data_IF_560407930543
#
_entry.id   IF_560407930543
#
_cell.length_a   1.000
_cell.length_b   1.000
_cell.length_c   1.000
_cell.angle_alpha   90.00
_cell.angle_beta   90.00
_cell.angle_gamma   90.00
#
_symmetry.space_group_name_H-M   'P 1'
#
loop_
_entity.id
_entity.type
_entity.pdbx_description
1 polymer ?
#
# COMPACT_ATOMS: atom_id res chain seq x y z
N UNK A 1 2.49 15.36 -22.85
CA UNK A 1 3.57 16.12 -22.63
C UNK A 1 3.68 15.05 -21.32
N UNK A 2 5.20 13.94 -21.28
CA UNK A 2 5.42 13.51 -19.54
C UNK A 2 5.95 14.57 -19.17
N UNK A 3 5.44 14.67 -17.77
CA UNK A 3 6.04 15.62 -16.57
C UNK A 3 7.36 15.00 -16.08
N UNK A 4 8.24 15.39 -16.48
CA UNK A 4 9.37 14.87 -15.75
C UNK A 4 9.30 15.02 -14.41
N UNK A 5 8.73 14.08 -13.72
CA UNK A 5 8.87 14.14 -12.25
C UNK A 5 9.75 13.79 -12.06
N UNK A 6 10.59 14.42 -10.95
CA UNK A 6 11.79 14.22 -10.27
C UNK A 6 11.44 12.41 -9.29
N UNK A 7 11.88 11.29 -10.02
CA UNK A 7 11.70 10.00 -9.13
C UNK A 7 12.50 9.76 -7.51
N UNK A 8 11.82 10.23 -6.26
CA UNK A 8 12.68 10.33 -5.27
C UNK A 8 12.37 8.45 -4.97
N UNK A 9 13.58 8.00 -4.46
CA UNK A 9 14.15 6.57 -3.58
C UNK A 9 14.82 7.52 -2.65
N UNK A 10 14.44 6.66 -1.47
CA UNK A 10 15.59 6.49 -0.40
C UNK A 10 15.74 5.18 0.16
N UNK A 11 16.84 5.26 0.33
CA UNK A 11 17.63 4.28 0.96
C UNK A 11 18.00 4.28 2.57
N UNK A 12 18.07 2.98 3.49
CA UNK A 12 17.62 2.82 4.81
C UNK A 12 18.28 2.03 5.13
N UNK A 13 18.93 2.20 6.32
CA UNK A 13 20.09 0.47 7.12
C UNK A 13 18.66 -0.51 7.60
N UNK A 14 18.93 -1.61 7.64
CA UNK A 14 18.24 -2.00 8.45
C UNK A 14 18.86 -2.09 10.07
N UNK A 15 19.74 -1.43 10.66
CA UNK A 15 20.39 -0.78 11.56
C UNK A 15 19.53 -0.05 12.21
N UNK A 16 18.45 1.28 11.37
CA UNK A 16 17.88 2.30 11.88
C UNK A 16 16.92 1.52 12.84
N UNK A 17 16.46 0.74 13.28
CA UNK A 17 15.69 0.44 15.00
C UNK A 17 16.72 -0.05 16.16
N UNK A 18 18.08 0.21 15.79
CA UNK A 18 18.83 -0.16 17.05
C UNK A 18 18.56 0.34 18.43
N UNK A 19 18.39 1.61 18.21
CA UNK A 19 18.12 2.48 19.68
C UNK A 19 16.28 1.79 20.15
N UNK A 20 15.89 1.51 19.05
CA UNK A 20 14.39 1.19 19.27
C UNK A 20 14.30 0.05 20.06
N UNK A 21 14.07 0.17 21.27
CA UNK A 21 14.36 -1.53 22.06
C UNK A 21 12.81 -2.18 22.58
N UNK A 22 11.47 -1.24 22.30
CA UNK A 22 10.57 -2.41 22.15
C UNK A 22 9.68 -2.17 20.83
N UNK A 23 8.78 -2.94 20.63
CA UNK A 23 8.17 -3.19 19.04
C UNK A 23 7.31 -1.72 18.91
N UNK A 24 6.96 -1.64 20.39
CA UNK A 24 5.87 -0.28 20.14
C UNK A 24 6.96 1.02 19.58
N UNK A 25 7.90 1.24 20.11
CA UNK A 25 9.04 2.17 19.80
C UNK A 25 9.40 2.25 18.47
N UNK A 26 9.83 1.12 17.72
CA UNK A 26 10.01 0.55 16.70
C UNK A 26 8.87 1.19 15.39
N UNK A 27 7.81 0.44 16.29
CA UNK A 27 6.53 1.15 15.27
C UNK A 27 6.27 2.33 15.00
N UNK A 28 6.58 3.30 16.05
CA UNK A 28 6.80 5.04 15.79
C UNK A 28 7.36 5.17 15.12
N UNK A 29 8.37 5.20 15.19
CA UNK A 29 9.77 5.32 14.78
C UNK A 29 9.29 5.02 12.97
N UNK A 30 8.88 3.70 12.79
CA UNK A 30 9.04 3.43 11.31
C UNK A 30 7.41 4.22 10.63
N UNK A 31 6.20 4.44 11.76
CA UNK A 31 5.15 5.49 11.33
C UNK A 31 5.59 6.87 10.81
N UNK A 32 6.83 7.24 11.58
CA UNK A 32 7.52 8.62 11.23
C UNK A 32 8.03 8.49 10.07
N UNK A 33 8.58 7.62 9.53
CA UNK A 33 9.64 7.15 8.47
C UNK A 33 8.61 7.16 7.06
N UNK A 34 7.27 6.56 7.37
CA UNK A 34 6.42 6.33 5.81
C UNK A 34 5.77 7.53 6.31
N UNK A 35 5.19 8.13 7.09
CA UNK A 35 4.58 9.39 6.85
C UNK A 35 5.70 10.37 6.14
N UNK A 36 6.54 10.45 6.35
CA UNK A 36 7.54 11.54 5.82
C UNK A 36 7.74 11.29 4.37
N UNK A 37 7.94 9.57 3.94
CA UNK A 37 8.21 9.51 2.66
C UNK A 37 6.72 9.82 1.91
N UNK A 38 5.78 9.89 2.69
CA UNK A 38 4.12 9.98 2.21
C UNK A 38 4.20 11.38 1.29
N UNK A 39 4.92 12.60 2.74
CA UNK A 39 4.69 13.79 2.32
C UNK A 39 5.79 14.59 0.81
N UNK A 40 6.87 13.85 1.53
CA UNK A 40 7.75 14.03 0.14
C UNK A 40 7.47 13.11 -1.44
N UNK A 41 6.78 12.52 -1.32
CA UNK A 41 6.89 11.53 -2.73
C UNK A 41 7.20 10.98 -3.02
N UNK A 42 8.19 10.17 -1.62
CA UNK A 42 8.81 9.19 -2.37
C UNK A 42 7.93 7.99 -2.79
N UNK A 43 8.84 7.59 -4.33
CA UNK A 43 8.32 5.83 -4.67
C UNK A 43 9.06 4.64 -4.60
N UNK A 44 10.07 5.04 -4.03
CA UNK A 44 10.75 3.40 -3.78
C UNK A 44 11.48 3.85 -1.91
N UNK A 45 11.66 2.53 -1.17
CA UNK A 45 12.23 2.86 -0.23
C UNK A 45 12.77 1.02 -0.12
N UNK A 46 14.72 1.61 -0.55
CA UNK A 46 15.51 0.94 -0.41
C UNK A 46 15.98 0.30 1.31
N UNK A 47 15.59 -0.79 1.85
CA UNK A 47 16.41 -1.72 2.86
C UNK A 47 17.54 -2.37 2.63
N UNK A 48 18.46 -1.72 3.10
CA UNK A 48 20.05 -2.69 2.59
C UNK A 48 20.44 -3.34 3.99
N UNK A 49 20.99 -4.34 4.06
CA UNK A 49 21.69 -5.43 5.10
C UNK A 49 23.04 -4.05 5.62
N UNK A 50 23.51 -3.18 6.37
CA UNK A 50 24.80 -2.79 6.75
C UNK A 50 25.52 -3.45 7.87
N UNK A 51 25.05 -4.18 8.58
CA UNK A 51 25.68 -5.31 9.40
C UNK A 51 25.67 -6.25 9.46
N UNK A 52 25.87 -7.33 8.52
CA UNK A 52 26.03 -8.75 8.16
C UNK A 52 24.92 -9.13 8.52
N UNK A 53 23.82 -9.17 8.62
CA UNK A 53 22.41 -9.68 8.95
C UNK A 53 22.39 -9.66 10.65
N UNK A 54 22.94 -8.91 11.21
CA UNK A 54 22.69 -8.84 12.70
C UNK A 54 20.96 -8.23 12.80
N UNK A 55 20.62 -7.46 12.24
CA UNK A 55 19.07 -6.69 12.31
C UNK A 55 17.89 -7.40 11.55
N UNK A 56 18.42 -8.52 11.04
CA UNK A 56 17.58 -9.25 9.73
C UNK A 56 15.66 -9.66 10.56
N UNK A 57 15.86 -9.65 11.52
CA UNK A 57 14.39 -9.33 12.05
C UNK A 57 14.05 -7.93 12.43
N UNK A 58 14.79 -6.81 12.57
CA UNK A 58 14.15 -5.62 12.19
C UNK A 58 14.02 -5.06 11.21
N UNK A 59 14.76 -5.94 9.96
CA UNK A 59 14.60 -5.46 8.55
C UNK A 59 12.74 -6.24 8.03
N UNK A 60 12.52 -7.13 9.25
CA UNK A 60 11.39 -8.01 8.72
C UNK A 60 9.95 -7.07 9.44
N UNK A 61 10.46 -6.49 10.31
CA UNK A 61 9.31 -5.72 11.37
C UNK A 61 9.23 -4.21 10.35
N UNK A 62 10.35 -3.65 10.14
CA UNK A 62 10.83 -2.52 9.66
C UNK A 62 9.59 -2.90 7.99
N UNK A 63 9.74 -3.81 7.07
CA UNK A 63 9.14 -3.78 5.73
C UNK A 63 7.81 -4.25 6.04
N UNK A 64 7.79 -5.06 7.12
CA UNK A 64 5.90 -5.49 7.46
C UNK A 64 5.20 -4.20 7.87
N UNK A 65 5.82 -3.27 8.69
CA UNK A 65 5.29 -1.98 9.00
C UNK A 65 5.07 -1.11 8.06
N UNK A 66 5.63 -0.99 6.93
CA UNK A 66 6.14 0.17 5.90
C UNK A 66 4.69 -0.26 5.01
N UNK A 67 5.12 -1.39 4.51
CA UNK A 67 3.82 -2.28 3.74
C UNK A 67 2.54 -1.53 4.19
N UNK A 68 2.19 -2.09 5.25
CA UNK A 68 1.03 -2.17 6.41
C UNK A 68 0.44 -0.40 6.30
N UNK A 69 1.40 0.68 6.33
CA UNK A 69 1.09 2.02 6.38
C UNK A 69 0.73 2.35 5.29
N UNK A 70 1.72 1.50 4.06
CA UNK A 70 1.43 2.24 2.41
C UNK A 70 0.07 1.76 2.08
N UNK A 71 -0.52 0.43 2.69
CA UNK A 71 -1.70 -0.74 2.02
C UNK A 71 -3.06 0.65 2.73
N UNK A 72 -4.08 1.12 1.92
CA UNK A 72 -5.49 1.56 1.96
C UNK A 72 -5.90 0.60 3.23
N UNK A 73 -6.51 1.35 4.32
CA UNK A 73 -7.42 1.09 5.49
C UNK A 73 -8.23 -0.28 5.33
N UNK A 74 -9.49 -0.30 4.27
CA UNK A 74 -10.31 -1.39 4.22
C UNK A 74 -9.75 -2.33 3.71
N UNK A 75 -7.95 -2.82 2.66
CA UNK A 75 -7.10 -3.66 2.43
C UNK A 75 -6.72 -4.33 3.37
N UNK A 76 -6.46 -3.38 4.62
CA UNK A 76 -5.42 -4.24 5.63
C UNK A 76 -5.50 -5.67 6.28
N UNK A 77 -7.35 -5.67 6.78
CA UNK A 77 -7.82 -6.85 7.25
C UNK A 77 -7.44 -7.93 6.21
N UNK A 78 -7.64 -7.87 4.99
CA UNK A 78 -7.23 -8.86 3.78
C UNK A 78 -6.21 -9.59 3.64
N UNK A 79 -5.27 -8.50 3.99
CA UNK A 79 -4.07 -8.58 3.55
C UNK A 79 -3.13 -9.03 4.38
N UNK A 80 -3.30 -8.65 5.76
CA UNK A 80 -2.30 -8.79 6.32
C UNK A 80 -3.19 -10.05 7.86
N UNK A 81 -4.42 -10.27 7.76
CA UNK A 81 -5.06 -10.64 9.19
C UNK A 81 -4.25 -10.41 10.21
N UNK A 82 -3.63 -11.02 11.44
CA UNK A 82 -3.38 -11.19 12.81
C UNK A 82 -1.94 -11.63 12.68
N UNK A 83 -0.87 -10.55 12.34
CA UNK A 83 0.31 -10.43 12.29
C UNK A 83 1.19 -10.02 13.63
N UNK A 84 2.02 -10.37 14.69
CA UNK A 84 2.35 -10.30 15.88
C UNK A 84 2.94 -8.64 15.71
N UNK A 85 4.15 -8.68 14.61
CA UNK A 85 4.80 -7.42 14.48
C UNK A 85 3.66 -6.27 14.05
N UNK A 86 2.70 -6.61 13.67
CA UNK A 86 1.82 -5.29 13.88
C UNK A 86 0.53 -5.33 15.03
N UNK A 87 1.46 -5.60 16.16
CA UNK A 87 0.13 -5.10 17.31
C UNK A 87 -0.43 -3.92 17.32
N UNK A 88 0.86 -2.98 17.36
CA UNK A 88 0.71 -1.52 17.60
C UNK A 88 0.47 -0.83 16.57
N UNK A 89 0.14 -1.23 15.03
CA UNK A 89 -0.13 -0.02 14.05
C UNK A 89 -1.32 0.55 14.19
N UNK A 90 -2.21 0.34 14.87
CA UNK A 90 -3.02 1.34 15.45
C UNK A 90 -2.76 2.24 16.23
N UNK A 91 -1.36 2.81 16.57
CA UNK A 91 -1.23 3.66 16.78
C UNK A 91 -0.73 4.84 16.26
N UNK A 92 -0.35 4.31 14.72
CA UNK A 92 -0.12 4.78 13.53
C UNK A 92 -1.40 5.69 13.26
N UNK A 93 -1.17 7.07 13.10
CA UNK A 93 -1.96 7.99 12.11
C UNK A 93 -2.09 7.45 10.66
N UNK A 94 -2.76 6.92 10.04
CA UNK A 94 -3.44 7.01 8.33
C UNK A 94 -2.36 7.70 7.89
N UNK A 95 -1.58 7.25 6.39
CA UNK A 95 -0.91 8.02 5.46
C UNK A 95 -2.02 8.73 5.08
N UNK A 96 -1.92 10.23 4.51
CA UNK A 96 -3.31 10.81 3.82
C UNK A 96 -2.77 11.11 2.44
N UNK A 97 -2.30 9.54 1.68
CA UNK A 97 -2.09 8.96 -0.17
C UNK A 97 -3.51 9.24 -1.02
N UNK A 98 -3.29 9.62 -1.94
CA UNK A 98 -4.42 9.84 -3.10
C UNK A 98 -5.06 8.49 -2.92
N UNK A 99 -4.71 7.07 -2.86
CA UNK A 99 -4.82 6.01 -3.04
C UNK A 99 -5.70 5.25 -1.61
N UNK A 100 -5.73 6.47 -0.08
CA UNK A 100 -6.38 5.90 0.40
C UNK A 100 -7.54 6.63 0.95
N UNK A 101 -8.11 7.03 -0.49
CA UNK A 101 -10.03 8.23 -0.45
C UNK A 101 -10.38 7.06 -0.06
N UNK A 102 -11.71 7.51 0.53
CA UNK A 102 -12.96 6.99 0.68
C UNK A 102 -14.17 7.75 0.41
N UNK A 103 -13.82 8.81 -0.77
CA UNK A 103 -14.96 9.59 -0.91
C UNK A 103 -15.86 8.37 -2.02
N UNK A 104 -16.91 9.02 -2.02
CA UNK A 104 -18.45 8.50 -3.01
C UNK A 104 -17.60 8.33 -3.99
N UNK A 105 -17.98 6.74 -4.84
CA UNK A 105 -17.48 6.61 -5.95
C UNK A 105 -17.74 7.18 -7.08
N UNK A 106 -16.88 8.01 -7.93
CA UNK A 106 -17.02 8.89 -8.98
C UNK A 106 -16.68 7.89 -10.55
N UNK A 107 -17.28 7.92 -11.71
CA UNK A 107 -16.64 7.51 -12.62
C UNK A 107 -15.56 8.18 -13.49
N UNK A 108 -14.19 6.92 -13.71
CA UNK A 108 -13.00 7.76 -13.63
C UNK A 108 -11.97 7.56 -12.91
N UNK A 109 -12.39 7.43 -11.05
CA UNK A 109 -11.67 7.31 -10.38
C UNK A 109 -10.66 6.31 -10.15
N UNK A 110 -9.60 6.35 -9.36
CA UNK A 110 -8.37 5.02 -9.37
C UNK A 110 -8.61 4.75 -7.81
N UNK A 111 -8.80 3.77 -7.30
CA UNK A 111 -8.71 2.53 -6.53
C UNK A 111 -7.52 1.48 -6.72
N UNK A 112 -7.25 1.44 -5.15
CA UNK A 112 -6.43 0.57 -4.79
C UNK A 112 -7.49 -0.69 -4.51
N UNK A 113 -7.30 -2.24 -5.13
CA UNK A 113 -8.17 -3.78 -4.73
C UNK A 113 -7.50 -4.96 -4.27
N UNK A 114 -8.23 -5.70 -3.99
CA UNK A 114 -7.79 -7.29 -4.26
C UNK A 114 -8.97 -7.91 -4.88
N UNK A 115 -8.02 -8.96 -5.83
CA UNK A 115 -8.90 -9.45 -7.12
C UNK A 115 -9.41 -10.76 -6.29
N UNK A 116 -10.68 -11.13 -6.10
CA UNK A 116 -10.94 -12.31 -5.84
C UNK A 116 -11.66 -13.10 -6.77
N UNK A 117 -11.66 -14.33 -7.18
CA UNK A 117 -12.00 -15.21 -8.06
C UNK A 117 -13.24 -15.79 -7.70
N UNK A 118 -14.60 -15.36 -8.02
CA UNK A 118 -15.54 -16.29 -8.11
C UNK A 118 -16.35 -16.93 -8.92
N UNK A 119 -16.65 -18.09 -9.15
CA UNK A 119 -17.37 -18.80 -9.86
C UNK A 119 -16.39 -18.68 -11.46
N UNK A 120 -14.82 -18.93 -11.36
CA UNK A 120 -14.42 -18.29 -12.44
C UNK A 120 -14.61 -16.91 -13.21
N UNK A 121 -15.13 -16.26 -12.40
CA UNK A 121 -14.99 -14.45 -12.70
C UNK A 121 -14.09 -13.55 -11.71
N UNK A 122 -13.53 -13.00 -12.45
CA UNK A 122 -12.80 -12.04 -11.64
C UNK A 122 -13.82 -10.78 -11.08
N UNK A 123 -13.43 -10.50 -9.82
CA UNK A 123 -14.30 -9.74 -8.98
C UNK A 123 -12.77 -8.86 -8.38
N UNK A 124 -13.29 -7.55 -7.50
CA UNK A 124 -12.23 -6.84 -7.14
C UNK A 124 -13.19 -5.98 -6.05
N UNK A 125 -12.20 -6.12 -4.79
CA UNK A 125 -12.66 -5.65 -3.35
C UNK A 125 -12.01 -4.76 -3.45
N UNK A 126 -12.31 -3.21 -3.44
CA UNK A 126 -12.10 -1.52 -3.29
C UNK A 126 -12.76 -0.99 -2.33
N UNK A 127 -12.79 -1.92 -1.47
CA UNK A 127 -13.37 -1.27 0.49
C UNK A 127 -14.70 -1.36 0.18
N UNK A 128 -15.86 -1.48 -0.72
CA UNK A 128 -17.43 -1.46 -0.78
C UNK A 128 -18.15 -2.08 -0.16
N UNK A 129 -19.26 -2.15 -0.24
CA UNK A 129 -20.41 -3.82 0.52
C UNK A 129 -20.00 -4.60 -0.43
N UNK A 130 -20.22 -4.19 -1.58
CA UNK A 130 -20.20 -5.47 -2.42
C UNK A 130 -19.11 -4.98 -3.40
N UNK A 131 -18.51 -6.60 -3.81
CA UNK A 131 -17.23 -6.14 -4.95
C UNK A 131 -17.59 -5.70 -5.91
N UNK A 132 -16.70 -5.48 -6.99
CA UNK A 132 -17.15 -4.89 -8.46
C UNK A 132 -16.75 -6.07 -9.27
N UNK A 133 -17.44 -6.01 -10.63
CA UNK A 133 -16.97 -6.85 -11.47
C UNK A 133 -15.90 -6.58 -11.99
N UNK A 134 -14.38 -7.23 -12.39
CA UNK A 134 -12.99 -6.81 -12.88
C UNK A 134 -13.24 -7.01 -14.41
N UNK A 135 -12.61 -5.79 -14.84
CA UNK A 135 -12.44 -5.89 -16.85
C UNK A 135 -10.91 -6.19 -16.75
N UNK A 136 -10.61 -7.53 -17.36
CA UNK A 136 -9.10 -7.47 -17.61
C UNK A 136 -8.52 -8.69 -16.86
N UNK A 137 -7.18 -9.13 -16.69
CA UNK A 137 -7.05 -10.38 -16.08
C UNK A 137 -6.19 -9.92 -14.53
N UNK A 138 -6.05 -10.96 -13.78
CA UNK A 138 -5.43 -11.08 -12.45
C UNK A 138 -5.31 -11.96 -12.04
N UNK A 139 -4.71 -12.24 -10.94
CA UNK A 139 -4.52 -13.77 -9.81
C UNK A 139 -5.02 -13.39 -8.82
N UNK A 140 -5.92 -14.49 -8.08
CA UNK A 140 -6.55 -14.47 -7.01
C UNK A 140 -5.79 -13.81 -5.56
N UNK A 141 -6.47 -12.65 -4.71
CA UNK A 141 -5.78 -12.51 -4.04
C UNK A 141 -4.37 -11.06 -4.20
N UNK A 142 -4.35 -10.76 -5.78
CA UNK A 142 -3.71 -10.01 -6.25
C UNK A 142 -4.22 -8.51 -5.57
N UNK A 143 -3.23 -7.63 -5.25
CA UNK A 143 -3.23 -6.15 -5.22
C UNK A 143 -3.11 -5.92 -6.44
N UNK A 144 -4.38 -4.41 -7.04
CA UNK A 144 -4.01 -3.85 -8.71
C UNK A 144 -4.45 -2.97 -8.05
N UNK A 145 -4.06 -1.56 -8.77
CA UNK A 145 -4.62 -0.08 -8.99
C UNK A 145 -5.89 -0.66 -10.39
N UNK A 146 -6.99 -0.33 -9.89
CA UNK A 146 -8.01 -0.28 -11.15
C UNK A 146 -8.63 1.16 -11.23
N UNK A 147 -9.19 1.40 -12.97
CA UNK A 147 -10.44 2.88 -12.85
C UNK A 147 -11.48 2.59 -12.74
N UNK A 148 -12.69 2.93 -12.11
CA UNK A 148 -13.75 2.77 -11.71
C UNK A 148 -14.27 3.09 -12.71
N UNK A 149 -15.28 2.43 -13.66
CA UNK A 149 -16.40 2.72 -14.90
C UNK A 149 -17.58 2.26 -14.24
N UNK A 150 -18.67 3.50 -14.32
CA UNK A 150 -20.37 3.97 -14.08
C UNK A 150 -20.62 3.49 -15.56
N UNK A 151 -21.40 2.66 -15.86
CA UNK A 151 -22.51 2.62 -16.41
C UNK A 151 -23.97 2.63 -16.14
N UNK A 152 -24.44 3.47 -15.96
CA UNK A 152 -25.99 3.78 -15.75
C UNK A 152 -26.06 3.07 -13.76
N UNK A 153 -26.71 1.92 -13.85
CA UNK A 153 -26.15 1.30 -12.56
C UNK A 153 -25.40 0.07 -12.26
N UNK A 154 -24.83 -0.21 -12.97
CA UNK A 154 -23.46 -0.59 -12.99
C UNK A 154 -22.15 -0.31 -13.12
N UNK A 155 -21.78 -1.21 -11.87
CA UNK A 155 -20.16 -0.37 -11.24
C UNK A 155 -19.08 -1.35 -11.96
N UNK A 156 -18.26 -1.08 -12.77
CA UNK A 156 -17.03 -2.49 -13.32
C UNK A 156 -15.93 -1.38 -13.05
N UNK A 157 -14.99 -2.35 -12.69
CA UNK A 157 -13.43 -1.92 -12.47
C UNK A 157 -12.57 -2.13 -13.57
N UNK A 158 -12.03 -1.49 -14.01
CA UNK A 158 -10.74 -2.04 -15.34
C UNK A 158 -9.31 -1.84 -14.78
N UNK A 159 -8.69 -2.92 -15.08
CA UNK A 159 -7.37 -3.15 -14.20
C UNK A 159 -6.53 -2.07 -14.60
N UNK A 160 -5.61 -1.32 -14.28
CA UNK A 160 -4.86 -0.18 -14.43
C UNK A 160 -3.17 -0.33 -14.21
N UNK A 161 -2.47 -0.05 -15.17
CA UNK A 161 -0.90 -0.36 -14.58
C UNK A 161 -0.51 0.99 -14.07
N UNK A 162 0.08 0.85 -12.65
CA UNK A 162 0.61 1.70 -11.58
C UNK A 162 1.52 2.94 -12.21
N UNK A 163 2.39 2.61 -13.17
CA UNK A 163 2.90 3.54 -14.03
C UNK A 163 2.39 4.91 -14.35
N UNK A 164 1.19 4.30 -14.97
CA UNK A 164 0.21 5.20 -16.17
C UNK A 164 -0.38 5.91 -14.74
N UNK A 165 -0.38 5.95 -13.23
CA UNK A 165 -0.79 6.94 -12.45
C UNK A 165 0.24 8.67 -12.17
N UNK A 166 -1.04 9.22 -12.61
CA UNK A 166 -0.52 10.45 -12.87
C UNK A 166 0.19 11.14 -11.47
N UNK A 167 -0.76 10.79 -10.51
CA UNK A 167 -0.46 10.96 -9.05
C UNK A 167 0.25 10.58 -8.13
N UNK A 168 0.75 10.81 -7.09
CA UNK A 168 1.63 9.91 -5.94
C UNK A 168 1.05 8.64 -5.77
N UNK A 169 1.21 7.94 -5.67
CA UNK A 169 0.62 6.41 -5.60
C UNK A 169 0.94 5.65 -4.13
N UNK A 170 1.66 6.51 -3.67
CA UNK A 170 2.53 5.68 -2.34
C UNK A 170 3.76 4.94 -3.16
N UNK A 171 4.43 4.48 -1.87
CA UNK A 171 6.15 3.80 -2.34
C UNK A 171 5.62 2.05 -2.35
N UNK A 172 6.52 1.47 -3.47
CA UNK A 172 7.52 0.47 -3.13
C UNK A 172 8.93 -0.35 -2.23
N UNK A 173 8.32 -0.89 -1.76
CA UNK A 173 9.63 -1.55 -0.57
C UNK A 173 10.75 -2.48 -1.44
N UNK A 174 11.91 -2.27 -1.63
CA UNK A 174 12.93 -3.15 -2.28
C UNK A 174 13.81 -3.49 -1.10
#
# INVERSE_FOLDING_TARGET
>A
MKKNILEISLAIPDSILEESQTLLDKTIKIGQIARTCSIFGVEKIYIYNDQKGKYENDREILKKILVYAETPQYLRKKIFGNIKELQYVGTLPPLQTPHHNYSELTSGEIREGIIEKINGKLYVDIGLTKMIKLIGNGRDMERISCKIKVKGKEILAERMNRELIEDYWGYDIK
#
